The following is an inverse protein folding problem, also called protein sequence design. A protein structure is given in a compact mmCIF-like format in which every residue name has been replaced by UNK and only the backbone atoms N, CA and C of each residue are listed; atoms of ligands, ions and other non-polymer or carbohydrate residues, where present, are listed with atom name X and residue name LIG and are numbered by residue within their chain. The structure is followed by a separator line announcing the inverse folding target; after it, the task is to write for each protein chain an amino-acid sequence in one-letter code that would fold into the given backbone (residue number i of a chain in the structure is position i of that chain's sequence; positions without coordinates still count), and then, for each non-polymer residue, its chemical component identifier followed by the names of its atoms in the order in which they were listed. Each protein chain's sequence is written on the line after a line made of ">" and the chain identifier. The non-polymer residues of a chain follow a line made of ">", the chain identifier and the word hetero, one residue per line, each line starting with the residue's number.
data_IF_906040449619
#
_entry.id   IF_906040449619
#
_cell.length_a   1.000
_cell.length_b   1.000
_cell.length_c   1.000
_cell.angle_alpha   90.00
_cell.angle_beta   90.00
_cell.angle_gamma   90.00
#
_symmetry.space_group_name_H-M   'P 1'
#
loop_
_entity.id
_entity.type
_entity.pdbx_description
1 polymer ?
#
# COMPACT_ATOMS: atom_id res chain seq x y z
N UNK A 1 0.02 -4.49 -20.08
CA UNK A 1 0.33 -3.88 -19.23
C UNK A 1 -0.77 -2.81 -18.43
N UNK A 2 -0.76 -2.61 -17.07
CA UNK A 2 -2.28 -1.57 -16.86
C UNK A 2 -1.70 -0.99 -15.53
N UNK A 3 -1.41 0.30 -15.33
CA UNK A 3 -0.77 0.73 -14.32
C UNK A 3 -2.12 1.99 -13.45
N UNK A 4 -2.30 1.59 -12.77
CA UNK A 4 -3.66 2.40 -11.68
C UNK A 4 -2.89 3.47 -10.59
N UNK A 5 -2.51 4.36 -10.63
CA UNK A 5 -2.59 5.45 -9.42
C UNK A 5 -3.33 5.93 -9.04
N UNK A 6 -3.29 6.29 -7.29
CA UNK A 6 -4.25 6.82 -6.16
C UNK A 6 -4.05 7.17 -5.65
N UNK A 7 -4.15 8.76 -5.28
CA UNK A 7 -4.12 9.50 -4.10
C UNK A 7 -5.22 8.72 -2.77
N UNK A 8 -4.80 8.89 -1.41
CA UNK A 8 -5.30 8.08 -0.36
C UNK A 8 -4.88 8.96 0.65
N UNK A 9 -6.10 8.84 1.69
CA UNK A 9 -6.34 9.03 3.47
C UNK A 9 -6.32 8.20 3.91
N UNK A 10 -7.28 6.91 3.78
CA UNK A 10 -6.87 5.92 4.45
C UNK A 10 -6.19 4.78 4.44
N UNK A 11 -5.21 4.97 5.44
CA UNK A 11 -4.18 3.93 5.77
C UNK A 11 -4.65 3.11 5.65
N UNK A 12 -4.69 2.21 7.24
CA UNK A 12 -5.56 1.42 7.70
C UNK A 12 -6.84 0.60 6.77
N UNK A 13 -7.61 1.02 6.26
CA UNK A 13 -8.21 0.10 5.35
C UNK A 13 -7.44 -0.28 4.14
N UNK A 14 -6.70 0.78 3.32
CA UNK A 14 -5.72 -0.03 2.54
C UNK A 14 -5.01 -0.84 2.83
N UNK A 15 -4.19 -0.98 3.94
CA UNK A 15 -3.67 -2.19 4.08
C UNK A 15 -4.43 -3.57 4.60
N UNK A 16 -5.79 -3.19 5.47
CA UNK A 16 -6.00 -4.38 5.67
C UNK A 16 -6.97 -4.90 4.36
N UNK A 17 -7.23 -4.23 3.13
CA UNK A 17 -7.75 -4.75 1.87
C UNK A 17 -6.48 -5.47 1.31
N UNK A 18 -5.23 -4.52 1.05
CA UNK A 18 -3.78 -5.27 0.60
C UNK A 18 -3.74 -6.68 1.23
N UNK A 19 -3.83 -6.97 2.68
CA UNK A 19 -3.75 -8.20 3.23
C UNK A 19 -4.69 -8.94 3.70
N UNK A 20 -5.42 -8.78 2.66
CA UNK A 20 -6.76 -9.88 2.63
C UNK A 20 -6.51 -10.96 1.94
N UNK A 21 -5.89 -11.92 2.69
CA UNK A 21 -5.88 -13.27 1.86
C UNK A 21 -6.95 -14.06 1.92
N UNK A 22 -8.16 -13.84 2.02
CA UNK A 22 -9.21 -14.58 1.79
C UNK A 22 -10.04 -13.98 0.92
N UNK A 23 -10.20 -12.47 0.47
CA UNK A 23 -10.12 -12.20 -1.10
C UNK A 23 -9.10 -12.26 -2.35
N UNK A 24 -7.59 -12.07 -2.13
CA UNK A 24 -6.78 -12.14 -2.59
C UNK A 24 -5.75 -14.15 -2.39
N UNK A 25 -5.90 -14.60 -3.88
CA UNK A 25 -5.70 -15.59 -3.80
C UNK A 25 -4.32 -15.79 -3.10
N UNK A 26 -2.69 -15.23 -2.74
CA UNK A 26 -1.97 -15.07 -2.24
C UNK A 26 -1.28 -13.29 -2.20
N UNK A 27 -0.89 -13.52 -0.91
CA UNK A 27 -0.83 -11.65 -0.50
C UNK A 27 1.49 -12.43 -0.01
N UNK A 28 1.90 -11.34 -0.56
CA UNK A 28 3.17 -11.47 0.08
C UNK A 28 3.54 -9.90 0.10
N UNK A 29 4.37 -9.79 1.23
CA UNK A 29 4.98 -8.31 1.40
C UNK A 29 6.34 -8.56 0.57
N UNK A 30 6.55 -7.66 -0.43
CA UNK A 30 8.08 -7.79 -1.04
C UNK A 30 8.85 -7.41 0.00
N UNK A 31 8.91 -5.75 0.46
CA UNK A 31 9.74 -4.71 0.95
C UNK A 31 8.99 -4.05 1.74
N UNK A 32 9.45 -3.82 2.62
CA UNK A 32 8.68 -2.70 3.56
C UNK A 32 10.12 -1.78 3.90
N UNK A 33 10.55 -0.72 3.61
CA UNK A 33 11.27 0.43 4.10
C UNK A 33 10.91 1.87 4.63
N UNK A 34 11.73 2.56 5.09
CA UNK A 34 12.12 3.65 5.48
C UNK A 34 10.66 4.05 6.53
N UNK A 35 10.06 2.68 7.41
CA UNK A 35 9.69 2.81 8.08
C UNK A 35 10.23 2.33 9.94
N UNK A 36 9.85 2.55 10.72
CA UNK A 36 10.05 2.11 12.27
C UNK A 36 9.59 0.66 12.25
N UNK A 37 7.83 0.71 11.78
CA UNK A 37 7.21 -0.84 11.90
C UNK A 37 7.78 -1.68 10.89
N UNK A 38 8.00 -2.99 11.34
CA UNK A 38 8.23 -3.72 10.28
C UNK A 38 7.37 -4.57 9.51
N UNK A 39 5.61 -3.96 9.87
CA UNK A 39 4.77 -4.48 9.17
C UNK A 39 3.58 -3.09 8.44
N UNK A 40 2.91 -3.80 7.48
CA UNK A 40 2.57 -2.59 6.69
C UNK A 40 1.63 -1.86 7.51
N UNK A 41 0.82 -2.12 8.19
CA UNK A 41 -0.62 -1.47 9.36
C UNK A 41 0.33 -0.48 9.81
N UNK A 42 1.51 -0.36 11.08
CA UNK A 42 1.98 0.10 11.44
C UNK A 42 2.85 1.02 10.30
N UNK A 43 3.13 0.88 9.28
CA UNK A 43 4.27 2.24 8.21
C UNK A 43 3.25 2.63 7.89
N UNK A 44 1.87 2.49 7.48
CA UNK A 44 0.42 3.12 7.13
C UNK A 44 0.45 4.41 8.61
N UNK A 45 0.65 3.97 9.92
CA UNK A 45 -0.10 4.94 10.90
C UNK A 45 1.35 5.86 10.99
N UNK A 46 2.26 5.40 10.84
CA UNK A 46 3.76 6.48 10.71
C UNK A 46 3.55 7.10 9.65
N UNK A 47 2.97 6.99 8.66
CA UNK A 47 2.68 7.97 7.16
C UNK A 47 1.67 9.14 7.72
N UNK A 48 0.31 8.15 8.62
CA UNK A 48 -0.30 9.07 8.96
C UNK A 48 0.27 9.83 10.07
N UNK A 49 0.41 9.86 11.18
CA UNK A 49 1.32 10.43 12.09
C UNK A 49 2.01 11.89 11.38
N UNK A 50 2.68 11.63 10.67
CA UNK A 50 3.74 12.55 10.19
C UNK A 50 2.83 13.55 9.57
N UNK A 51 1.54 13.41 8.24
CA UNK A 51 0.91 14.11 8.14
C UNK A 51 -0.07 14.89 8.72
N UNK A 52 -0.05 14.65 9.97
CA UNK A 52 -0.69 15.22 10.98
C UNK A 52 -0.09 17.18 11.54
N UNK A 53 1.50 16.75 11.04
CA UNK A 53 2.01 17.78 11.36
C UNK A 53 1.98 18.80 10.38
N UNK A 54 1.25 18.22 9.22
CA UNK A 54 1.13 19.08 7.82
C UNK A 54 0.05 19.83 7.27
N UNK A 55 0.25 20.05 6.20
CA UNK A 55 -1.49 20.16 5.40
C UNK A 55 -1.81 19.65 4.78
N UNK A 56 -1.35 18.24 4.27
CA UNK A 56 -2.03 17.01 3.69
C UNK A 56 -2.72 16.38 4.53
N UNK A 57 -3.64 16.15 3.39
CA UNK A 57 -4.87 15.18 3.30
C UNK A 57 -4.59 14.22 2.82
N UNK A 58 -3.92 13.68 1.92
CA UNK A 58 -3.75 12.43 1.03
C UNK A 58 -2.27 11.98 1.14
N UNK A 59 -2.08 11.29 1.96
CA UNK A 59 -0.85 11.56 2.54
C UNK A 59 -0.23 10.20 2.01
N UNK A 60 -0.99 9.17 1.28
CA UNK A 60 -0.37 7.90 0.82
C UNK A 60 -0.72 8.36 -0.79
N UNK A 61 0.25 7.55 -1.18
CA UNK A 61 0.13 7.18 -3.24
C UNK A 61 0.43 5.76 -3.03
N UNK A 62 -0.91 5.03 -4.12
CA UNK A 62 -0.62 3.83 -4.44
C UNK A 62 -0.80 3.56 -5.84
N UNK A 63 0.42 2.29 -6.80
CA UNK A 63 0.00 2.46 -7.82
C UNK A 63 -0.11 0.78 -7.69
N UNK A 64 -0.87 0.25 -8.25
CA UNK A 64 -1.31 -1.11 -8.76
C UNK A 64 -0.72 -1.15 -10.35
N UNK A 65 0.26 -2.49 -10.00
CA UNK A 65 0.45 -2.96 -11.82
C UNK A 65 0.03 -4.31 -11.73
N UNK A 66 -0.87 -4.34 -12.85
CA UNK A 66 -1.38 -6.09 -13.66
C UNK A 66 -0.89 -5.56 -14.72
N UNK A 67 0.05 -6.46 -15.27
CA UNK A 67 0.78 -6.72 -16.05
C UNK A 67 -0.29 -8.02 -16.93
N UNK A 68 0.03 -8.35 -18.23
CA UNK A 68 -0.86 -9.14 -19.27
C UNK A 68 -0.68 -10.59 -18.50
N UNK A 69 -1.53 -11.51 -18.80
CA UNK A 69 -1.80 -12.97 -18.42
C UNK A 69 -0.14 -13.56 -18.78
N UNK A 70 0.35 -13.19 -19.88
CA UNK A 70 1.25 -13.95 -20.96
C UNK A 70 2.96 -13.34 -20.10
N UNK A 71 2.75 -12.61 -19.09
CA UNK A 71 3.90 -11.81 -18.77
C UNK A 71 4.32 -12.83 -17.54
N UNK A 72 5.84 -13.12 -17.37
CA UNK A 72 6.59 -13.67 -16.68
C UNK A 72 7.00 -12.19 -15.44
N UNK A 73 6.77 -11.70 -14.39
CA UNK A 73 6.72 -11.19 -13.42
C UNK A 73 7.34 -11.59 -12.22
N UNK A 74 7.91 -11.39 -11.30
CA UNK A 74 9.43 -11.62 -10.25
C UNK A 74 8.39 -11.47 -9.30
#
# INVERSE_FOLDING_TARGET
>A
MILKGSQRAGGTQLAAHLLNDIENDHVTIHELRGFVSENLAGAFKEAYAVSCGTRCKQFLFSLSLSPPETESVP
#
